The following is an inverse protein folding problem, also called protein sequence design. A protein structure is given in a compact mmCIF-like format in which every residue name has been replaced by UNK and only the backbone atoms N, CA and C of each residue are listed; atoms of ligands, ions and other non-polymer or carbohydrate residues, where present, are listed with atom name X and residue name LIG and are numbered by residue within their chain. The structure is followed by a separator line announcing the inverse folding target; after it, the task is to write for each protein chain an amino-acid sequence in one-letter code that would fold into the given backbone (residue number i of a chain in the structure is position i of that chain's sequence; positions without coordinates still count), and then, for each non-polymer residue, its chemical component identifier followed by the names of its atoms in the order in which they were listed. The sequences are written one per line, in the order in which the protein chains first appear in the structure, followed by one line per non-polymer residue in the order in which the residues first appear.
data_IF_889264661629
#
_entry.id   IF_889264661629
#
_cell.length_a   1.000
_cell.length_b   1.000
_cell.length_c   1.000
_cell.angle_alpha   90.00
_cell.angle_beta   90.00
_cell.angle_gamma   90.00
#
_symmetry.space_group_name_H-M   'P 1'
#
loop_
_entity.id
_entity.type
_entity.pdbx_description
1 polymer ?
#
# COMPACT_ATOMS: atom_id res chain seq x y z
N UNK A 1 -0.23 -49.04 -9.70
CA UNK A 1 0.66 -48.13 -9.35
C UNK A 1 0.31 -46.99 -9.93
N UNK A 2 -0.04 -46.05 -8.36
CA UNK A 2 -0.51 -45.08 -8.76
C UNK A 2 0.31 -44.30 -8.50
N UNK A 3 0.83 -43.23 -9.66
CA UNK A 3 1.94 -42.13 -9.05
C UNK A 3 1.00 -41.03 -8.59
N UNK A 4 1.24 -40.93 -7.13
CA UNK A 4 0.24 -39.35 -6.71
C UNK A 4 1.31 -38.41 -7.03
N UNK A 5 1.13 -37.83 -8.22
CA UNK A 5 2.04 -36.60 -8.27
C UNK A 5 1.11 -35.37 -7.05
N UNK A 6 1.69 -35.25 -6.20
CA UNK A 6 1.37 -34.47 -4.99
C UNK A 6 1.70 -33.08 -5.43
N UNK A 7 1.03 -32.37 -6.00
CA UNK A 7 1.65 -30.99 -6.63
C UNK A 7 0.83 -30.54 -5.25
N UNK A 8 1.42 -30.01 -4.30
CA UNK A 8 0.97 -29.60 -3.04
C UNK A 8 0.82 -27.89 -3.42
N UNK A 9 0.25 -27.35 -3.77
CA UNK A 9 0.18 -25.69 -4.01
C UNK A 9 1.56 -24.52 -3.75
N UNK A 10 1.74 -23.86 -4.20
CA UNK A 10 2.62 -22.75 -3.74
C UNK A 10 1.71 -21.82 -2.76
N UNK A 11 2.29 -21.64 -1.68
CA UNK A 11 1.67 -20.56 -0.79
C UNK A 11 1.35 -19.25 -1.78
N UNK A 12 0.30 -18.74 -1.31
CA UNK A 12 0.02 -17.63 -1.85
C UNK A 12 0.34 -16.52 -1.81
N UNK A 13 1.10 -16.38 -0.45
CA UNK A 13 2.10 -15.10 -0.31
C UNK A 13 3.76 -15.38 0.24
N UNK A 14 4.40 -14.45 -0.50
CA UNK A 14 5.76 -14.73 -0.62
C UNK A 14 6.72 -15.09 1.30
N UNK A 15 5.32 -14.42 2.18
CA UNK A 15 6.18 -14.55 3.88
C UNK A 15 5.50 -16.28 4.10
N UNK A 16 4.93 -16.91 3.36
CA UNK A 16 4.87 -18.15 3.87
C UNK A 16 5.68 -19.41 3.42
N UNK A 17 6.60 -18.53 2.51
CA UNK A 17 7.70 -19.68 1.62
C UNK A 17 9.33 -19.33 2.46
N UNK A 18 9.27 -18.74 3.76
CA UNK A 18 10.26 -18.62 4.90
C UNK A 18 10.98 -19.81 5.10
N UNK A 19 11.27 -21.17 4.32
CA UNK A 19 11.85 -22.12 4.82
C UNK A 19 13.65 -22.27 4.89
N UNK A 20 13.81 -22.22 5.99
CA UNK A 20 14.95 -22.40 6.49
C UNK A 20 15.60 -23.35 6.18
N UNK A 21 15.73 -24.40 5.54
CA UNK A 21 16.52 -25.80 5.36
C UNK A 21 15.81 -25.65 3.45
N UNK A 22 16.54 -25.67 2.54
CA UNK A 22 16.47 -26.33 0.91
C UNK A 22 17.53 -25.74 -0.03
N UNK A 23 17.15 -25.87 -1.22
CA UNK A 23 18.03 -25.60 -2.42
C UNK A 23 17.93 -24.21 -2.30
N UNK A 24 18.55 -23.01 -3.12
CA UNK A 24 18.72 -21.92 -3.64
C UNK A 24 17.87 -21.98 -5.02
N UNK A 25 17.11 -21.23 -4.90
CA UNK A 25 16.20 -20.70 -5.87
C UNK A 25 15.47 -19.26 -6.32
N UNK A 26 14.51 -19.27 -7.23
CA UNK A 26 14.10 -18.42 -7.72
C UNK A 26 12.36 -17.85 -7.46
N UNK A 27 12.00 -17.25 -6.50
CA UNK A 27 10.48 -16.49 -6.50
C UNK A 27 10.56 -15.46 -7.03
N UNK A 28 9.27 -15.77 -8.12
CA UNK A 28 8.27 -14.68 -8.81
C UNK A 28 7.60 -14.29 -8.15
N UNK A 29 7.56 -13.08 -7.86
CA UNK A 29 6.02 -12.68 -7.51
C UNK A 29 5.40 -11.30 -7.86
N UNK A 30 4.29 -10.75 -7.40
CA UNK A 30 3.79 -9.90 -7.53
C UNK A 30 4.45 -8.87 -6.41
N UNK A 31 5.64 -7.68 -7.28
CA UNK A 31 6.10 -6.94 -6.28
C UNK A 31 4.79 -6.43 -5.58
N UNK A 32 3.97 -5.77 -6.38
CA UNK A 32 2.94 -4.76 -5.41
C UNK A 32 2.36 -5.26 -5.08
N UNK A 33 2.11 -6.89 -4.20
CA UNK A 33 0.91 -7.47 -3.98
C UNK A 33 1.85 -8.67 -2.79
N UNK A 34 2.63 -9.13 -3.51
CA UNK A 34 3.59 -9.68 -2.52
C UNK A 34 2.54 -11.52 -2.81
N UNK A 35 1.89 -11.38 -3.87
CA UNK A 35 1.31 -12.64 -4.42
C UNK A 35 2.95 -13.33 -4.82
N UNK A 36 2.49 -14.63 -4.11
CA UNK A 36 3.82 -15.51 -5.07
C UNK A 36 3.24 -16.06 -6.51
N UNK A 37 3.91 -16.48 -6.93
CA UNK A 37 3.83 -17.04 -8.86
C UNK A 37 4.13 -18.15 -9.16
N UNK A 38 5.23 -18.09 -8.73
CA UNK A 38 6.48 -19.08 -8.94
C UNK A 38 7.50 -18.88 -8.30
N UNK A 39 8.01 -20.24 -7.76
CA UNK A 39 9.14 -20.83 -7.30
C UNK A 39 9.74 -21.59 -7.80
N UNK A 40 10.70 -21.44 -8.45
CA UNK A 40 12.04 -22.70 -9.49
C UNK A 40 12.85 -22.74 -8.70
N UNK A 41 13.78 -23.40 -8.85
CA UNK A 41 15.30 -23.90 -8.61
C UNK A 41 16.30 -23.11 -9.33
N UNK A 42 15.22 -22.95 -11.08
CA UNK A 42 15.89 -22.51 -12.23
C UNK A 42 15.13 -20.89 -12.19
N UNK A 43 16.09 -19.84 -13.02
CA UNK A 43 15.68 -18.73 -13.54
C UNK A 43 14.91 -19.42 -14.60
N UNK A 44 13.34 -18.86 -15.04
CA UNK A 44 12.25 -19.22 -15.67
C UNK A 44 12.19 -17.46 -16.25
N UNK A 45 11.82 -17.80 -18.12
CA UNK A 45 11.97 -16.15 -18.75
C UNK A 45 10.24 -15.63 -18.30
N UNK A 46 10.75 -14.47 -17.44
CA UNK A 46 9.51 -13.57 -17.17
C UNK A 46 8.22 -13.44 -18.06
N UNK A 47 8.22 -13.96 -19.55
CA UNK A 47 7.45 -13.37 -20.50
C UNK A 47 6.65 -14.58 -20.77
N UNK A 48 7.02 -16.30 -20.16
CA UNK A 48 6.26 -17.36 -20.08
C UNK A 48 5.37 -16.96 -18.64
N UNK A 49 5.99 -16.34 -17.75
CA UNK A 49 5.20 -16.74 -16.40
C UNK A 49 4.25 -15.03 -16.82
N UNK A 50 4.41 -14.47 -17.45
CA UNK A 50 3.41 -13.64 -18.39
C UNK A 50 2.04 -13.95 -18.77
N UNK A 51 2.99 -14.83 -19.84
CA UNK A 51 1.77 -15.57 -20.56
C UNK A 51 0.70 -16.42 -19.85
N UNK A 52 1.71 -17.47 -19.17
CA UNK A 52 0.68 -18.44 -18.25
C UNK A 52 -0.34 -18.14 -17.36
N UNK A 53 0.11 -16.99 -17.13
CA UNK A 53 -1.26 -15.64 -16.19
C UNK A 53 -2.01 -15.07 -17.02
N UNK A 54 -2.10 -14.96 -18.44
CA UNK A 54 -2.62 -13.89 -19.42
C UNK A 54 -2.01 -12.37 -18.81
N UNK A 55 -0.99 -12.05 -18.20
CA UNK A 55 -0.45 -10.93 -18.57
C UNK A 55 -1.04 -10.43 -17.21
N UNK A 56 -1.99 -11.45 -15.78
CA UNK A 56 -2.38 -10.88 -15.28
C UNK A 56 -1.78 -10.90 -13.46
N UNK A 57 -1.63 -10.44 -12.35
CA UNK A 57 -1.37 -11.39 -10.95
C UNK A 57 -3.13 -11.81 -10.42
N UNK A 58 -2.42 -12.84 -10.20
CA UNK A 58 -3.77 -13.71 -9.21
C UNK A 58 -4.43 -12.80 -8.29
N UNK A 59 -3.38 -12.07 -8.35
CA UNK A 59 -3.78 -11.52 -6.04
C UNK A 59 -4.80 -10.36 -6.44
N UNK A 60 -3.84 -9.47 -7.77
CA UNK A 60 -4.31 -8.10 -7.22
C UNK A 60 -4.82 -7.52 -8.68
N UNK A 61 -4.76 -8.64 -10.14
CA UNK A 61 -5.44 -8.43 -11.42
C UNK A 61 -4.67 -7.03 -12.22
N UNK A 62 -3.26 -6.83 -11.52
CA UNK A 62 -2.50 -5.83 -12.68
C UNK A 62 -1.71 -6.53 -13.27
N UNK A 63 -1.17 -5.37 -14.32
CA UNK A 63 -0.50 -6.21 -15.36
C UNK A 63 1.15 -7.10 -14.58
N UNK A 64 1.49 -7.75 -15.04
CA UNK A 64 2.34 -8.49 -14.97
C UNK A 64 3.56 -8.04 -15.59
N UNK A 65 3.51 -7.39 -16.94
CA UNK A 65 4.48 -6.76 -17.99
C UNK A 65 5.44 -5.90 -16.62
N UNK A 66 4.31 -5.06 -15.75
CA UNK A 66 4.46 -3.91 -14.50
C UNK A 66 5.42 -4.24 -13.47
N UNK A 67 4.85 -5.09 -12.80
CA UNK A 67 4.76 -5.94 -11.41
C UNK A 67 5.56 -6.74 -11.65
N UNK A 68 5.77 -7.67 -11.70
CA UNK A 68 6.34 -9.35 -11.71
C UNK A 68 7.90 -8.83 -11.47
N UNK A 69 7.92 -9.49 -10.11
CA UNK A 69 9.40 -9.19 -9.30
C UNK A 69 10.14 -10.67 -9.54
N UNK A 70 11.43 -11.31 -9.22
CA UNK A 70 12.37 -11.75 -9.11
C UNK A 70 13.08 -11.46 -8.20
N UNK A 71 13.14 -12.80 -6.93
CA UNK A 71 14.22 -12.48 -5.75
C UNK A 71 14.71 -13.79 -5.47
N UNK A 72 16.28 -14.03 -5.09
CA UNK A 72 16.38 -15.60 -4.34
C UNK A 72 15.70 -15.85 -3.40
N UNK A 73 15.31 -16.91 -3.60
CA UNK A 73 14.43 -17.71 -1.93
C UNK A 73 14.80 -19.14 -2.21
N UNK A 74 14.47 -19.75 -0.37
CA UNK A 74 15.05 -21.19 -0.22
C UNK A 74 13.50 -22.30 -1.22
N UNK A 75 13.74 -23.22 -1.76
CA UNK A 75 13.31 -24.09 -2.63
C UNK A 75 13.55 -25.70 -1.75
N UNK A 76 12.04 -25.76 -1.12
CA UNK A 76 12.05 -27.22 -0.56
C UNK A 76 12.63 -28.56 -1.05
N UNK A 77 13.54 -29.40 -0.14
CA UNK A 77 13.97 -30.32 -0.90
C UNK A 77 12.89 -31.40 -1.51
N UNK A 78 13.66 -31.74 -2.74
CA UNK A 78 12.97 -32.85 -3.82
C UNK A 78 11.94 -32.13 -4.36
N UNK A 79 11.90 -30.96 -4.70
CA UNK A 79 10.88 -30.12 -5.70
C UNK A 79 11.68 -29.20 -6.69
N UNK A 80 11.30 -29.05 -7.77
CA UNK A 80 11.85 -28.33 -9.17
C UNK A 80 11.07 -26.93 -8.84
N UNK A 81 9.93 -27.13 -8.88
CA UNK A 81 8.82 -26.12 -9.45
C UNK A 81 7.80 -26.01 -8.00
N UNK A 82 7.20 -24.93 -7.61
CA UNK A 82 6.20 -24.95 -7.10
C UNK A 82 6.03 -23.46 -7.90
N UNK A 83 4.27 -23.49 -8.07
CA UNK A 83 2.99 -22.56 -8.84
C UNK A 83 1.70 -22.53 -8.05
N UNK A 84 1.29 -21.09 -8.03
CA UNK A 84 0.21 -20.55 -7.55
C UNK A 84 -0.82 -21.51 -8.00
N UNK A 85 -2.14 -21.38 -7.09
CA UNK A 85 -2.80 -22.27 -7.45
C UNK A 85 -3.74 -22.22 -8.68
N UNK A 86 -3.39 -20.47 -9.20
CA UNK A 86 -4.24 -20.20 -10.70
C UNK A 86 -3.33 -20.24 -11.73
N UNK A 87 -2.51 -20.99 -11.34
CA UNK A 87 -1.37 -21.19 -12.84
C UNK A 87 -2.23 -22.35 -13.69
N UNK A 88 -2.66 -22.29 -15.10
CA UNK A 88 -2.94 -23.16 -15.69
C UNK A 88 -2.73 -24.19 -16.15
N UNK A 89 -1.27 -24.36 -16.40
CA UNK A 89 -0.19 -24.96 -17.08
C UNK A 89 1.06 -24.81 -16.83
N UNK A 90 1.39 -25.84 -15.55
CA UNK A 90 2.87 -25.72 -15.22
C UNK A 90 4.01 -25.91 -15.89
N UNK A 91 3.84 -27.24 -16.88
CA UNK A 91 4.38 -27.56 -17.58
C UNK A 91 5.01 -26.56 -18.76
N UNK A 92 5.03 -25.89 -19.47
CA UNK A 92 5.18 -24.78 -19.84
C UNK A 92 6.76 -23.73 -19.50
N UNK A 93 6.62 -23.89 -17.88
CA UNK A 93 7.35 -23.26 -17.23
C UNK A 93 8.71 -24.29 -17.31
N UNK A 94 8.90 -25.72 -17.53
CA UNK A 94 9.64 -26.64 -17.52
C UNK A 94 11.04 -26.81 -18.66
N UNK A 95 10.45 -26.18 -19.76
CA UNK A 95 11.42 -26.55 -20.78
C UNK A 95 12.17 -25.13 -20.71
N UNK A 96 13.62 -25.59 -21.03
CA UNK A 96 15.09 -25.03 -20.53
C UNK A 96 14.93 -23.48 -21.69
N UNK A 97 14.95 -22.39 -20.96
CA UNK A 97 14.84 -21.14 -21.85
C UNK A 97 16.48 -20.85 -22.44
N UNK A 98 16.94 -20.44 -23.09
CA UNK A 98 18.14 -19.78 -23.40
C UNK A 98 18.27 -19.04 -22.50
N UNK A 99 20.01 -18.98 -22.12
CA UNK A 99 20.58 -17.96 -21.31
C UNK A 99 20.67 -16.76 -21.11
N UNK A 100 19.36 -15.84 -21.18
CA UNK A 100 19.12 -14.37 -20.60
C UNK A 100 19.40 -13.98 -19.52
N UNK A 101 20.37 -12.96 -19.54
CA UNK A 101 20.94 -11.90 -18.49
C UNK A 101 20.13 -10.94 -17.70
N UNK A 102 18.80 -11.72 -17.08
CA UNK A 102 17.94 -11.10 -16.35
C UNK A 102 18.28 -10.05 -15.29
N UNK A 103 17.99 -8.64 -15.30
CA UNK A 103 17.63 -7.79 -14.14
C UNK A 103 17.21 -7.75 -13.05
N UNK A 104 17.42 -8.54 -12.03
CA UNK A 104 16.91 -9.38 -10.80
C UNK A 104 16.15 -7.54 -10.50
N UNK A 105 14.81 -7.33 -10.53
CA UNK A 105 14.51 -6.39 -9.97
C UNK A 105 14.10 -7.03 -8.38
N UNK A 106 14.55 -6.55 -7.10
CA UNK A 106 14.33 -6.69 -6.35
C UNK A 106 13.36 -6.65 -5.70
N UNK A 107 12.53 -7.88 -5.13
CA UNK A 107 11.07 -7.10 -4.74
C UNK A 107 10.82 -6.48 -3.40
N UNK A 108 9.54 -6.30 -2.82
CA UNK A 108 9.24 -5.33 -1.82
C UNK A 108 10.56 -5.01 -1.03
N UNK A 109 11.24 -3.95 -1.04
CA UNK A 109 12.35 -3.80 -0.14
C UNK A 109 12.07 -3.42 1.71
N UNK A 110 10.55 -4.02 1.77
CA UNK A 110 10.16 -3.04 3.24
C UNK A 110 10.98 -3.80 4.09
N UNK A 111 11.91 -3.70 5.33
CA UNK A 111 12.68 -3.81 6.51
C UNK A 111 11.18 -4.88 6.80
N UNK A 112 11.64 -6.26 7.67
CA UNK A 112 10.71 -7.00 8.34
C UNK A 112 10.93 -6.84 9.78
N UNK A 113 11.60 -5.99 10.11
CA UNK A 113 11.52 -5.38 12.01
C UNK A 113 9.93 -4.88 12.08
N UNK A 114 9.31 -4.71 13.02
CA UNK A 114 8.10 -4.03 13.83
C UNK A 114 8.12 -2.45 14.23
N UNK A 115 9.24 -2.07 13.76
CA UNK A 115 9.20 -0.97 14.43
C UNK A 115 8.57 0.13 12.90
N UNK A 116 7.45 1.01 13.53
CA UNK A 116 6.85 2.00 13.39
C UNK A 116 7.90 3.51 12.31
N UNK A 117 7.83 3.88 11.30
CA UNK A 117 8.54 4.58 10.76
C UNK A 117 8.17 6.28 11.39
N UNK A 118 6.68 6.43 12.11
CA UNK A 118 5.80 7.16 12.68
C UNK A 118 4.67 6.36 12.71
N UNK A 119 4.25 7.25 14.22
CA UNK A 119 3.66 6.81 15.20
C UNK A 119 2.69 7.75 15.76
N UNK A 120 1.41 7.13 15.81
CA UNK A 120 -0.06 7.95 15.84
C UNK A 120 -0.14 8.78 17.90
N UNK A 121 0.51 7.93 18.55
CA UNK A 121 0.40 8.11 19.79
C UNK A 121 -0.95 7.36 20.43
N UNK A 122 -1.55 6.40 19.91
CA UNK A 122 -2.58 5.37 20.02
C UNK A 122 -1.83 4.17 20.31
N UNK A 123 -1.55 3.65 20.98
CA UNK A 123 -0.57 2.86 21.23
C UNK A 123 -1.30 1.36 20.09
N UNK A 124 -2.72 1.05 20.34
CA UNK A 124 -3.27 0.22 19.89
C UNK A 124 -3.43 0.03 18.27
N UNK A 125 -3.38 1.28 18.04
CA UNK A 125 -3.59 1.76 16.34
C UNK A 125 -2.16 1.61 15.77
N UNK A 126 -0.79 2.32 16.90
CA UNK A 126 0.36 1.87 16.36
C UNK A 126 0.80 0.05 16.34
N UNK A 127 0.63 -0.56 16.96
CA UNK A 127 1.22 -2.18 16.80
C UNK A 127 -0.01 -2.65 15.54
N UNK A 128 -0.89 -1.80 15.37
CA UNK A 128 -1.82 -3.26 14.46
C UNK A 128 -1.47 -1.63 13.22
N UNK A 129 -1.17 -1.13 12.28
CA UNK A 129 -1.02 -0.63 11.51
C UNK A 129 0.55 -0.49 10.81
N UNK A 130 1.27 -0.48 11.79
CA UNK A 130 3.10 -0.51 12.02
C UNK A 130 3.09 0.36 10.51
N UNK A 131 2.72 1.76 10.45
CA UNK A 131 2.98 2.48 9.75
C UNK A 131 4.47 2.82 8.95
N UNK A 132 5.14 2.32 8.22
CA UNK A 132 6.15 2.76 7.74
C UNK A 132 6.75 3.39 6.74
N UNK A 133 7.65 4.08 6.06
CA UNK A 133 8.20 4.59 4.77
C UNK A 133 8.17 3.19 3.74
N UNK A 134 8.07 3.55 2.37
CA UNK A 134 7.93 2.06 2.19
C UNK A 134 6.82 2.22 1.36
N UNK A 135 5.86 2.33 2.20
CA UNK A 135 4.31 1.72 2.01
C UNK A 135 3.58 2.84 1.94
N UNK A 136 2.60 2.35 1.23
CA UNK A 136 1.18 2.92 0.38
C UNK A 136 0.14 2.38 1.57
N UNK A 137 -0.61 2.63 2.33
CA UNK A 137 -1.79 2.81 3.57
C UNK A 137 -2.85 3.50 3.00
N UNK A 138 -3.79 2.51 2.97
CA UNK A 138 -5.29 2.88 2.54
C UNK A 138 -6.24 2.71 3.85
N UNK A 139 -6.82 4.02 4.40
CA UNK A 139 -7.58 4.01 5.09
C UNK A 139 -9.04 4.76 5.05
N UNK A 140 -10.29 3.64 5.34
CA UNK A 140 -11.51 3.69 5.05
C UNK A 140 -12.36 4.10 6.31
N UNK A 141 -13.45 5.26 6.25
CA UNK A 141 -14.30 5.37 7.19
C UNK A 141 -13.97 7.11 7.68
N UNK A 142 -15.01 7.54 8.24
CA UNK A 142 -15.19 9.13 8.74
C UNK A 142 -13.82 9.18 9.80
N UNK A 143 -13.09 8.93 10.38
CA UNK A 143 -11.98 8.52 11.70
C UNK A 143 -10.73 8.56 10.74
N UNK A 144 -10.83 8.36 9.35
CA UNK A 144 -9.37 8.13 8.90
C UNK A 144 -9.00 9.51 8.31
N UNK A 145 -9.95 10.73 7.94
CA UNK A 145 -9.10 11.83 7.61
C UNK A 145 -9.22 12.51 9.05
N UNK A 146 -9.25 12.38 9.93
CA UNK A 146 -8.80 13.07 11.57
C UNK A 146 -7.45 12.29 11.88
N UNK A 147 -6.97 11.52 11.43
CA UNK A 147 -6.12 10.19 11.72
C UNK A 147 -5.19 10.71 10.77
N UNK A 148 -5.45 10.98 9.19
CA UNK A 148 -4.55 11.63 8.69
C UNK A 148 -4.14 13.13 9.06
N UNK A 149 -5.19 13.83 9.57
CA UNK A 149 -4.54 15.70 9.95
C UNK A 149 -3.43 14.98 11.24
N UNK A 150 -3.59 14.20 11.95
CA UNK A 150 -2.77 14.52 13.30
C UNK A 150 -1.76 13.52 12.60
N UNK A 151 -1.62 12.42 11.58
CA UNK A 151 -0.17 12.24 11.16
C UNK A 151 0.53 13.21 10.13
N UNK A 152 0.18 14.29 9.65
CA UNK A 152 0.92 15.50 9.32
C UNK A 152 1.26 16.13 10.06
N UNK A 153 0.58 16.45 11.24
CA UNK A 153 1.57 17.25 12.73
C UNK A 153 2.77 16.49 12.98
N UNK A 154 2.37 14.98 13.04
CA UNK A 154 3.41 14.17 13.68
C UNK A 154 4.65 13.92 13.40
N UNK A 155 4.14 14.08 11.43
CA UNK A 155 5.51 13.48 10.30
C UNK A 155 6.72 14.86 10.66
N UNK A 156 6.48 15.99 11.35
CA UNK A 156 7.02 17.30 11.56
C UNK A 156 7.98 17.15 12.93
N UNK A 157 7.56 16.07 14.24
CA UNK A 157 8.37 15.87 15.13
C UNK A 157 9.60 14.72 14.83
N UNK A 158 10.80 14.65 15.80
CA UNK A 158 11.70 14.31 15.23
C UNK A 158 11.42 12.20 15.47
N UNK A 159 12.01 11.08 14.97
CA UNK A 159 11.90 10.03 14.86
C UNK A 159 12.63 9.50 16.32
N UNK A 160 11.27 8.78 17.53
CA UNK A 160 10.62 7.80 16.52
C UNK A 160 8.98 7.89 16.17
N UNK A 161 8.93 9.42 16.98
CA UNK A 161 7.36 9.90 16.94
C UNK A 161 6.96 10.16 15.37
N UNK A 162 8.28 11.06 15.00
CA UNK A 162 7.86 11.46 13.57
C UNK A 162 8.97 11.27 12.42
N UNK A 163 8.82 11.90 11.24
CA UNK A 163 9.89 11.54 10.49
C UNK A 163 10.78 12.84 10.13
N UNK A 164 10.30 13.63 11.26
CA UNK A 164 10.99 14.77 10.89
C UNK A 164 11.07 15.39 9.59
N UNK A 165 10.09 15.26 8.66
CA UNK A 165 10.13 15.84 7.27
C UNK A 165 8.96 16.62 7.14
N UNK A 166 9.07 17.24 6.33
CA UNK A 166 7.91 17.73 5.67
C UNK A 166 6.52 16.93 4.99
N UNK A 167 5.30 17.60 4.54
CA UNK A 167 4.20 16.42 4.31
C UNK A 167 3.99 17.16 3.12
N UNK A 168 3.64 16.51 2.22
CA UNK A 168 2.64 17.02 1.37
C UNK A 168 1.50 16.57 1.10
N UNK A 169 0.43 17.58 1.01
CA UNK A 169 -1.29 17.02 1.83
C UNK A 169 -1.92 16.89 -0.03
N UNK A 170 -2.24 16.48 -0.83
CA UNK A 170 -3.48 16.36 -1.65
C UNK A 170 -4.87 16.22 -1.30
N UNK A 171 -5.63 17.33 -1.47
CA UNK A 171 -6.95 17.61 -0.80
C UNK A 171 -8.07 17.37 -2.14
N UNK A 172 -8.45 15.83 -2.03
CA UNK A 172 -9.24 15.69 -3.55
C UNK A 172 -10.74 15.64 -2.81
N UNK A 173 -10.98 15.51 -1.57
CA UNK A 173 -12.18 15.61 -0.69
C UNK A 173 -12.75 16.72 -0.30
N UNK A 174 -11.71 18.12 0.05
CA UNK A 174 -11.94 18.94 0.50
C UNK A 174 -11.81 18.79 1.92
N UNK A 175 -11.56 18.21 2.67
CA UNK A 175 -11.35 17.38 3.73
C UNK A 175 -10.24 17.93 5.25
N UNK A 176 -9.04 19.05 4.39
CA UNK A 176 -7.84 19.23 4.77
C UNK A 176 -8.92 20.34 6.24
N UNK A 177 -8.57 20.39 7.26
CA UNK A 177 -9.00 21.64 8.61
C UNK A 177 -7.84 21.78 8.45
N UNK A 178 -7.68 22.91 9.03
CA UNK A 178 -6.55 23.83 9.35
C UNK A 178 -6.53 23.46 10.80
N UNK A 179 -8.12 24.59 11.46
CA UNK A 179 -8.09 23.97 12.56
C UNK A 179 -7.86 22.86 13.49
N UNK A 180 -8.11 21.56 13.01
CA UNK A 180 -8.07 20.52 13.15
C UNK A 180 -6.43 20.35 13.31
N UNK A 181 -5.69 20.81 12.63
CA UNK A 181 -4.09 20.70 12.42
C UNK A 181 -3.37 21.57 14.00
N UNK A 182 -3.94 23.19 13.96
CA UNK A 182 -3.85 23.80 15.00
C UNK A 182 -3.95 23.19 16.52
N UNK A 183 -5.81 22.48 16.49
CA UNK A 183 -5.33 21.71 17.87
C UNK A 183 -4.28 20.29 18.34
N UNK A 184 -4.32 19.94 16.97
CA UNK A 184 -2.90 18.64 17.26
C UNK A 184 -1.90 19.53 17.55
N UNK A 185 -1.42 20.92 16.97
CA UNK A 185 -0.09 21.58 17.37
C UNK A 185 0.00 22.04 19.04
N UNK A 186 -1.31 22.30 19.02
CA UNK A 186 -1.43 22.65 20.85
C UNK A 186 -1.25 21.46 21.11
N UNK A 187 -1.98 20.70 21.49
CA UNK A 187 -1.81 19.40 22.11
C UNK A 187 -0.52 19.13 22.25
N UNK A 188 0.44 18.81 21.32
CA UNK A 188 1.45 18.33 21.26
C UNK A 188 2.77 19.43 21.82
N UNK A 189 2.04 20.61 22.11
CA UNK A 189 3.09 21.62 22.39
C UNK A 189 3.99 21.91 21.74
N UNK A 190 3.63 22.04 20.18
CA UNK A 190 4.61 22.68 19.01
C UNK A 190 4.32 23.66 18.81
N UNK A 191 5.27 24.54 18.18
CA UNK A 191 5.41 25.46 17.28
C UNK A 191 4.64 25.53 15.95
N UNK A 192 3.35 26.49 16.15
CA UNK A 192 2.58 26.64 14.88
C UNK A 192 3.03 26.70 14.03
N UNK A 193 3.77 27.99 13.90
CA UNK A 193 4.33 28.58 12.63
C UNK A 193 5.27 27.76 11.55
N UNK A 194 6.15 26.99 12.57
CA UNK A 194 7.14 25.90 12.59
C UNK A 194 6.34 24.80 11.47
N UNK A 195 5.44 24.06 12.23
CA UNK A 195 4.45 22.89 12.24
C UNK A 195 3.92 23.76 10.68
N UNK A 196 3.17 24.76 10.22
CA UNK A 196 2.59 24.90 9.20
C UNK A 196 3.14 25.47 7.81
N UNK A 197 4.05 26.12 7.76
CA UNK A 197 5.26 25.63 6.92
C UNK A 197 5.97 24.65 6.20
N UNK A 198 5.60 23.37 7.06
CA UNK A 198 6.06 22.09 6.52
C UNK A 198 4.68 21.08 5.96
N UNK A 199 3.87 22.16 6.26
CA UNK A 199 2.57 21.47 5.40
C UNK A 199 2.15 21.86 4.79
N UNK A 200 2.16 20.92 2.91
CA UNK A 200 2.52 21.68 1.53
C UNK A 200 1.31 21.44 1.23
N UNK A 201 -0.22 21.74 0.83
CA UNK A 201 -1.64 21.61 0.49
C UNK A 201 -1.29 22.09 -0.94
N UNK A 202 -1.76 21.09 -1.65
CA UNK A 202 -2.54 21.57 -2.84
C UNK A 202 -4.01 20.42 -3.19
N UNK A 203 -5.15 21.28 -3.36
CA UNK A 203 -6.94 21.40 -3.39
C UNK A 203 -6.76 20.66 -5.07
N UNK A 204 -7.45 19.66 -5.13
CA UNK A 204 -7.96 19.75 -6.87
C UNK A 204 -9.75 20.13 -6.55
N UNK A 205 -9.91 20.17 -7.57
CA UNK A 205 -11.77 20.12 -7.86
C UNK A 205 -12.20 19.17 -9.19
N UNK A 206 -11.37 18.82 -9.60
CA UNK A 206 -11.77 17.33 -10.72
C UNK A 206 -11.01 16.18 -10.67
N UNK A 207 -11.76 14.94 -10.68
CA UNK A 207 -10.76 13.53 -11.00
C UNK A 207 -9.51 13.67 -12.13
N UNK A 208 -9.24 14.54 -12.91
CA UNK A 208 -7.94 14.96 -13.85
C UNK A 208 -7.07 15.72 -13.07
N UNK A 209 -7.39 16.77 -12.39
CA UNK A 209 -6.45 17.50 -11.65
C UNK A 209 -5.74 16.30 -10.16
N UNK A 210 -6.75 15.47 -9.81
CA UNK A 210 -6.13 15.23 -8.48
C UNK A 210 -4.85 13.89 -9.29
N UNK A 211 -5.54 13.35 -10.49
CA UNK A 211 -4.74 12.23 -11.52
C UNK A 211 -3.38 13.33 -11.87
N UNK A 212 -3.69 14.83 -12.16
CA UNK A 212 -2.21 15.19 -12.75
C UNK A 212 -1.88 15.36 -11.20
N UNK A 213 -2.18 15.91 -10.35
CA UNK A 213 -1.41 16.09 -8.86
C UNK A 213 -0.26 15.04 -8.62
N UNK A 214 -1.13 13.71 -8.47
CA UNK A 214 -0.63 12.29 -8.34
C UNK A 214 0.57 12.37 -9.59
N UNK A 215 0.49 12.33 -10.86
CA UNK A 215 1.70 11.81 -11.93
C UNK A 215 2.54 12.65 -12.36
N UNK A 216 2.14 13.95 -12.20
CA UNK A 216 3.34 15.11 -13.05
C UNK A 216 3.82 16.29 -11.68
N UNK A 217 2.82 15.95 -10.60
CA UNK A 217 3.50 17.03 -9.78
C UNK A 217 3.79 16.88 -8.37
N UNK A 218 3.67 15.34 -8.33
CA UNK A 218 3.91 15.19 -6.65
C UNK A 218 5.42 14.08 -6.81
N UNK A 219 5.79 14.05 -7.68
CA UNK A 219 7.34 13.74 -7.71
C UNK A 219 8.56 14.84 -7.75
N UNK A 220 8.16 16.06 -8.22
CA UNK A 220 8.54 17.44 -7.92
C UNK A 220 8.70 17.98 -6.76
N UNK A 221 7.48 18.17 -5.96
CA UNK A 221 6.90 18.78 -4.44
C UNK A 221 7.36 17.91 -3.72
N UNK A 222 7.92 16.52 -3.74
CA UNK A 222 8.63 15.51 -3.09
C UNK A 222 9.97 16.03 -2.89
N UNK A 223 10.59 16.25 -3.67
CA UNK A 223 11.90 16.70 -4.38
C UNK A 223 12.18 17.72 -3.68
N UNK A 224 11.47 19.01 -3.92
CA UNK A 224 11.15 20.12 -3.37
C UNK A 224 11.55 20.35 -2.02
N UNK A 225 10.02 19.93 -1.25
CA UNK A 225 10.21 19.97 0.24
C UNK A 225 10.89 18.86 0.79
N UNK A 226 11.63 18.09 0.26
CA UNK A 226 12.48 16.71 1.05
C UNK A 226 11.14 16.40 1.64
N UNK A 227 9.76 15.92 1.71
CA UNK A 227 8.70 15.64 1.58
C UNK A 227 8.97 13.73 2.06
N UNK A 228 8.32 13.12 3.84
CA UNK A 228 8.74 12.01 3.34
C UNK A 228 7.42 11.25 3.90
N UNK A 229 6.31 11.52 3.99
CA UNK A 229 4.83 11.70 4.21
C UNK A 229 4.16 12.38 3.04
N UNK A 230 3.68 12.08 2.38
CA UNK A 230 2.16 12.43 1.50
C UNK A 230 0.93 11.73 1.61
N UNK A 231 -0.38 12.76 1.42
CA UNK A 231 -1.67 12.90 2.30
C UNK A 231 -2.86 12.87 1.06
N UNK A 232 -3.46 11.95 0.52
CA UNK A 232 -4.11 11.50 -0.81
C UNK A 232 -5.66 11.35 0.21
N UNK A 233 -6.28 12.62 0.54
CA UNK A 233 -7.53 12.75 0.90
C UNK A 233 -8.37 12.69 0.57
N UNK A 234 -9.96 11.66 0.81
CA UNK A 234 -10.99 11.15 -0.06
C UNK A 234 -10.69 10.44 -1.50
N UNK A 235 -9.52 10.28 -1.78
CA UNK A 235 -9.15 9.45 -3.17
C UNK A 235 -9.94 9.42 -4.13
N UNK A 236 -11.37 8.66 -3.54
CA UNK A 236 -12.40 8.29 -4.51
C UNK A 236 -13.80 9.73 -4.98
N UNK A 237 -14.12 10.35 -4.10
CA UNK A 237 -14.57 11.21 -3.82
C UNK A 237 -14.97 12.26 -5.51
N UNK A 238 -13.60 12.69 -6.29
CA UNK A 238 -13.88 13.39 -7.45
C UNK A 238 -14.22 12.32 -8.49
N UNK A 239 -13.63 10.99 -8.60
CA UNK A 239 -13.89 10.24 -9.69
C UNK A 239 -14.94 9.30 -9.58
N UNK A 240 -15.40 9.70 -8.19
CA UNK A 240 -16.93 9.37 -8.14
C UNK A 240 -18.26 10.38 -8.14
N UNK A 241 -17.49 11.29 -8.76
CA UNK A 241 -18.42 12.49 -8.90
C UNK A 241 -19.82 11.89 -9.96
N UNK A 242 -21.08 12.92 -9.65
CA UNK A 242 -21.84 12.54 -10.94
C UNK A 242 -21.90 12.93 -11.93
N UNK A 243 -20.61 14.24 -12.42
CA UNK A 243 -20.42 15.17 -13.41
C UNK A 243 -19.86 14.16 -14.31
N UNK A 244 -18.94 13.20 -13.86
CA UNK A 244 -18.27 12.21 -14.22
C UNK A 244 -19.01 11.07 -15.36
N UNK A 245 -18.51 11.67 -17.05
CA UNK A 245 -19.33 10.83 -17.38
C UNK A 245 -18.75 9.64 -18.11
N UNK A 246 -17.37 9.75 -18.31
CA UNK A 246 -16.82 8.57 -19.22
C UNK A 246 -15.99 7.76 -17.50
N UNK A 247 -17.02 6.77 -16.69
CA UNK A 247 -16.04 6.23 -15.69
C UNK A 247 -15.33 4.94 -16.36
N UNK A 248 -15.18 4.77 -17.07
CA UNK A 248 -14.22 3.63 -17.60
C UNK A 248 -12.98 4.61 -17.35
N UNK A 249 -12.98 5.47 -18.24
CA UNK A 249 -12.25 6.50 -18.19
C UNK A 249 -11.39 6.98 -16.86
N UNK A 250 -12.61 7.73 -16.37
CA UNK A 250 -11.97 7.71 -14.89
C UNK A 250 -11.51 6.05 -13.88
N UNK A 251 -12.04 5.44 -14.24
CA UNK A 251 -11.34 3.79 -13.58
C UNK A 251 -9.93 3.73 -13.89
N UNK A 252 -9.79 3.66 -14.76
CA UNK A 252 -8.61 3.66 -16.16
C UNK A 252 -7.49 4.63 -15.18
N UNK A 253 -7.56 6.22 -15.56
CA UNK A 253 -7.01 6.60 -15.04
C UNK A 253 -6.78 6.92 -13.30
N UNK A 254 -7.63 6.64 -12.25
CA UNK A 254 -7.53 5.57 -10.87
C UNK A 254 -6.63 5.05 -10.58
N UNK A 255 -7.31 3.65 -11.33
CA UNK A 255 -5.83 2.55 -10.99
C UNK A 255 -4.44 2.97 -11.56
N UNK A 256 -4.10 4.04 -12.73
CA UNK A 256 -3.26 4.16 -12.95
C UNK A 256 -2.14 5.75 -11.37
N UNK A 257 -2.80 6.28 -10.99
CA UNK A 257 -2.39 6.73 -9.88
C UNK A 257 -2.49 6.21 -9.11
N UNK A 258 -3.17 5.14 -8.45
CA UNK A 258 -2.97 4.81 -7.39
C UNK A 258 -1.67 3.76 -7.47
N UNK A 259 -1.56 3.47 -8.71
CA UNK A 259 -0.25 2.45 -8.97
C UNK A 259 1.09 3.18 -8.86
N UNK A 260 0.96 4.40 -9.67
CA UNK A 260 2.55 5.43 -9.36
C UNK A 260 2.42 5.63 -7.98
N UNK A 261 1.18 5.92 -7.23
CA UNK A 261 1.68 6.41 -5.46
C UNK A 261 2.13 5.34 -4.80
N UNK A 262 1.96 3.89 -5.26
CA UNK A 262 2.58 1.91 -4.36
C UNK A 262 3.78 2.39 -5.33
N UNK A 263 4.46 2.61 -6.19
CA UNK A 263 5.63 2.62 -6.62
C UNK A 263 6.73 3.78 -6.31
N UNK A 264 5.67 4.89 -6.14
CA UNK A 264 6.27 6.38 -5.82
C UNK A 264 6.60 6.15 -3.92
N UNK A 265 6.09 5.60 -3.33
CA UNK A 265 6.15 5.08 -1.75
C UNK A 265 7.75 4.23 -1.66
N UNK A 266 7.44 2.71 -2.55
CA UNK A 266 8.82 2.18 -2.68
C UNK A 266 9.95 2.38 -2.87
N UNK A 267 10.29 3.06 -4.16
CA UNK A 267 10.88 3.62 -4.68
C UNK A 267 11.97 4.78 -3.98
N UNK A 268 10.80 5.69 -3.32
CA UNK A 268 11.72 6.91 -2.90
C UNK A 268 11.34 6.72 -1.08
N UNK A 269 10.97 5.40 -0.74
CA UNK A 269 11.43 4.78 0.52
C UNK A 269 10.65 5.82 1.19
N UNK A 270 9.25 5.93 0.79
CA UNK A 270 8.37 7.78 1.62
C UNK A 270 6.89 6.97 2.16
N UNK A 271 6.06 7.36 3.14
CA UNK A 271 4.83 7.00 3.54
C UNK A 271 3.84 7.47 2.75
N UNK A 272 3.16 7.39 2.03
CA UNK A 272 1.82 7.74 0.99
C UNK A 272 0.52 6.73 2.13
N UNK A 273 -0.21 8.17 2.40
CA UNK A 273 -1.63 7.75 3.38
C UNK A 273 -2.50 8.07 2.17
N UNK A 274 -3.34 6.91 1.77
CA UNK A 274 -4.86 7.30 0.90
C UNK A 274 -6.04 7.50 2.08
N UNK A 275 -6.97 8.32 2.29
CA UNK A 275 -7.91 8.08 2.94
C UNK A 275 -9.25 8.07 1.90
N UNK A 276 -10.33 7.31 2.56
CA UNK A 276 -11.66 7.40 2.00
C UNK A 276 -12.61 7.34 3.09
N UNK A 277 -13.62 8.62 3.36
CA UNK A 277 -14.86 8.99 4.13
C UNK A 277 -16.04 8.04 4.08
N UNK A 278 -16.11 7.60 2.58
CA UNK A 278 -17.10 6.43 2.72
C UNK A 278 -16.74 5.68 1.18
N UNK A 279 -17.62 4.78 1.27
CA UNK A 279 -17.57 3.80 0.22
C UNK A 279 -18.24 4.04 -0.48
N UNK A 280 -18.15 4.13 -2.05
CA UNK A 280 -18.66 4.61 -2.92
C UNK A 280 -18.45 3.87 -4.62
N UNK A 281 -17.68 3.02 -4.62
CA UNK A 281 -17.51 2.57 -5.66
C UNK A 281 -16.44 1.25 -5.39
N UNK A 282 -17.32 0.05 -5.37
CA UNK A 282 -16.77 -0.90 -5.06
C UNK A 282 -15.54 -1.95 -5.66
N UNK A 283 -15.27 -0.98 -6.85
CA UNK A 283 -14.57 -1.41 -8.15
C UNK A 283 -13.14 -0.99 -7.82
N UNK A 284 -13.26 0.59 -7.11
CA UNK A 284 -11.84 1.28 -6.76
C UNK A 284 -11.54 1.09 -5.07
N UNK A 285 -12.59 1.11 -4.66
CA UNK A 285 -12.21 0.13 -2.76
C UNK A 285 -11.26 -1.45 -3.27
N UNK A 286 -11.78 -1.67 -4.59
CA UNK A 286 -11.03 -3.28 -4.38
C UNK A 286 -9.75 -2.77 -4.63
N UNK A 287 -9.78 -1.89 -6.07
CA UNK A 287 -8.41 -1.56 -6.25
C UNK A 287 -7.36 -0.75 -5.42
N UNK A 288 -7.74 0.01 -4.74
CA UNK A 288 -6.96 0.43 -3.44
C UNK A 288 -6.79 -0.77 -2.72
N UNK A 289 -7.76 -1.38 -2.31
CA UNK A 289 -7.39 -3.02 -1.14
C UNK A 289 -6.20 -3.58 -1.81
N UNK A 290 -6.06 -3.70 -3.55
CA UNK A 290 -5.30 -4.80 -3.63
C UNK A 290 -3.61 -3.81 -4.03
N UNK A 291 -3.42 -2.92 -4.06
CA UNK A 291 -2.91 -2.12 -4.59
C UNK A 291 -1.72 -1.80 -3.31
N UNK A 292 -2.72 -1.15 -2.21
CA UNK A 292 -2.22 -0.51 -1.33
C UNK A 292 -1.79 -1.75 -0.05
N UNK A 293 -0.13 -1.55 0.59
CA UNK A 293 0.49 -2.38 1.32
C UNK A 293 -0.40 -2.56 1.95
N UNK A 294 -1.39 -1.76 2.87
CA UNK A 294 -1.99 -2.05 4.61
C UNK A 294 -3.41 -1.05 3.83
N UNK A 295 -4.38 -2.13 4.46
CA UNK A 295 -5.52 -1.59 4.01
C UNK A 295 -6.31 -1.77 5.81
N UNK A 296 -6.94 -0.89 6.18
CA UNK A 296 -8.05 -1.09 7.23
C UNK A 296 -9.18 0.04 6.95
N UNK A 297 -10.51 0.00 7.69
CA UNK A 297 -11.41 0.83 7.40
C UNK A 297 -11.76 0.80 9.27
N UNK A 298 -12.09 2.32 9.49
CA UNK A 298 -12.24 3.16 11.23
C UNK A 298 -13.62 2.64 10.82
N UNK A 299 -14.54 2.19 11.90
CA UNK A 299 -15.83 2.65 11.71
C UNK A 299 -16.01 3.02 13.26
N UNK A 300 -16.59 4.45 13.46
CA UNK A 300 -17.01 5.42 14.74
C UNK A 300 -18.42 4.37 15.48
N UNK A 301 -18.47 4.13 16.20
CA UNK A 301 -19.48 3.44 17.39
C UNK A 301 -20.27 4.60 18.58
N UNK A 302 -19.50 6.01 18.49
CA UNK A 302 -19.87 6.77 19.57
C UNK A 302 -18.54 6.13 21.03
N UNK A 303 -18.70 5.55 21.37
CA UNK A 303 -17.83 5.38 22.32
C UNK A 303 -16.49 4.69 22.39
N UNK A 304 -16.33 4.40 21.30
CA UNK A 304 -15.12 3.91 20.79
C UNK A 304 -14.64 3.68 18.97
N UNK A 305 -13.73 3.83 18.28
CA UNK A 305 -13.78 3.32 16.98
C UNK A 305 -13.49 2.19 16.78
N UNK A 306 -13.78 1.66 15.97
CA UNK A 306 -13.52 -0.21 15.29
C UNK A 306 -12.29 0.12 14.15
N UNK A 307 -11.53 -0.63 14.72
CA UNK A 307 -10.58 -0.89 13.30
C UNK A 307 -10.80 -2.21 12.60
N UNK A 308 -10.52 -2.07 11.54
CA UNK A 308 -10.56 -3.95 11.09
C UNK A 308 -9.32 -3.64 9.75
N UNK A 309 -8.63 -4.27 10.14
CA UNK A 309 -7.20 -4.75 9.20
C UNK A 309 -7.50 -5.76 7.99
N UNK A 310 -8.33 -5.14 6.94
CA UNK A 310 -8.15 -5.97 5.48
C UNK A 310 -7.40 -6.78 4.68
N UNK A 311 -5.94 -5.90 5.34
CA UNK A 311 -4.55 -6.30 4.63
C UNK A 311 -3.80 -5.57 5.02
N UNK A 312 -2.67 -6.57 5.62
CA UNK A 312 -1.20 -6.04 5.82
C UNK A 312 0.02 -6.85 5.98
N UNK A 313 0.84 -6.21 5.14
CA UNK A 313 2.10 -7.18 4.95
C UNK A 313 2.60 -8.20 5.89
N UNK A 314 2.66 -8.02 6.99
CA UNK A 314 3.12 -8.71 8.45
C UNK A 314 2.41 -9.43 9.51
N UNK A 315 0.78 -8.53 9.19
CA UNK A 315 0.20 -9.17 10.21
C UNK A 315 -0.82 -9.69 9.24
N UNK A 316 -1.50 -10.98 9.94
CA UNK A 316 -2.68 -11.75 9.63
C UNK A 316 -4.22 -10.31 9.88
N UNK A 317 -5.60 -10.84 8.83
CA UNK A 317 -6.63 -10.44 9.29
C UNK A 317 -6.73 -10.23 10.32
N UNK A 318 -7.01 -8.91 11.16
CA UNK A 318 -7.34 -8.80 12.51
C UNK A 318 -8.69 -7.61 13.21
N UNK A 319 -9.55 -8.23 13.40
CA UNK A 319 -10.49 -7.00 13.96
C UNK A 319 -9.75 -6.66 15.32
N UNK A 320 -9.95 -5.55 15.67
CA UNK A 320 -9.59 -4.64 16.84
C UNK A 320 -10.08 -3.54 17.04
N UNK A 321 -10.87 -3.75 18.49
CA UNK A 321 -11.68 -2.89 18.43
C UNK A 321 -10.56 -1.33 19.52
N UNK A 322 -10.54 -0.35 18.91
CA UNK A 322 -9.81 0.46 19.59
C UNK A 322 -10.88 1.50 20.87
N UNK A 323 -10.99 1.27 21.90
CA UNK A 323 -11.31 2.28 22.93
C UNK A 323 -10.69 3.63 22.73
N UNK A 324 -10.96 4.46 21.95
CA UNK A 324 -10.55 6.13 22.20
C UNK A 324 -10.94 6.27 23.81
N UNK A 325 -10.28 5.88 24.46
CA UNK A 325 -10.31 6.74 26.05
C UNK A 325 -9.54 8.31 26.66
N UNK A 326 -9.35 8.76 24.52
CA UNK A 326 -8.95 10.13 24.84
C UNK A 326 -10.59 10.83 24.21
N UNK A 327 -10.65 12.13 24.39
CA UNK A 327 -11.29 12.77 23.40
C UNK A 327 -11.49 12.55 21.94
N UNK A 328 -12.23 12.03 21.31
CA UNK A 328 -11.94 11.04 20.10
C UNK A 328 -11.27 11.75 19.05
N UNK A 329 -10.45 10.95 17.78
CA UNK A 329 -10.50 11.18 16.64
C UNK A 329 -11.32 12.14 16.38
N UNK A 330 -12.81 12.43 15.89
CA UNK A 330 -13.95 13.19 16.29
C UNK A 330 -14.46 14.08 16.95
N UNK A 331 -13.39 14.44 18.22
CA UNK A 331 -13.44 15.50 19.10
C UNK A 331 -12.99 16.49 18.58
N UNK A 332 -12.07 16.58 17.38
CA UNK A 332 -11.51 17.93 16.66
C UNK A 332 -12.57 18.50 15.95
N UNK A 333 -13.68 17.94 15.09
CA UNK A 333 -14.36 18.34 14.55
C UNK A 333 -15.86 19.10 14.81
N UNK A 334 -15.75 19.98 15.74
CA UNK A 334 -16.89 20.44 16.67
C UNK A 334 -16.11 22.05 16.56
#
# INVERSE_FOLDING_TARGET
MQTHSTIEPLQPKTWQLDATNGIEGYLYHCVLCDEALILSKHQINPQKIQIIFNNTCPGCSLELDKVLGCRPSILPPGRRLLTNLKCPDAEILLEPDDPLEHQTRRGNSLPRDLQPSITTGIEAIDKILILKKGQLVFLQGEPSNALSLLLCVRATLPPPRGLNSDVVFIDAGNLFDTYTISQHITNLELDEERVHERIHLSRAFTHHQVYNLIIDKLASALDEYKARLTVVSDITALFCDPDVRDKKESLDIFRKGIRFLATTAEARNILILITNLKARSKTMEDALTRTAHVSATLKDRGAYTKLTVSRHPFIPEKDTEVPLDNPTLAGYSQ
#
